data_IF_416941172277
#
_entry.id   IF_416941172277
#
_cell.length_a   1.000
_cell.length_b   1.000
_cell.length_c   1.000
_cell.angle_alpha   90.00
_cell.angle_beta   90.00
_cell.angle_gamma   90.00
#
_symmetry.space_group_name_H-M   'P 1'
#
loop_
_entity.id
_entity.type
_entity.pdbx_description
1 polymer ?
#
# COMPACT_ATOMS: atom_id res chain seq x y z
N UNK A 1 12.99 -25.15 0.08
CA UNK A 1 12.61 -23.33 0.18
C UNK A 1 12.68 -23.53 -1.43
N UNK A 2 11.44 -23.00 -1.97
CA UNK A 2 11.55 -21.91 -3.65
C UNK A 2 11.82 -20.77 -3.29
N UNK A 3 12.65 -20.28 -4.00
CA UNK A 3 13.25 -19.13 -4.01
C UNK A 3 12.18 -17.96 -4.84
N UNK A 4 12.23 -16.25 -4.36
CA UNK A 4 11.22 -15.91 -4.65
C UNK A 4 12.35 -15.25 -6.54
N UNK A 5 11.73 -15.02 -7.65
CA UNK A 5 12.51 -14.56 -8.75
C UNK A 5 13.05 -13.25 -8.93
N UNK A 6 11.50 -12.69 -8.61
CA UNK A 6 12.00 -10.91 -8.92
C UNK A 6 10.66 -10.24 -7.39
N UNK A 7 11.63 -9.34 -6.89
CA UNK A 7 11.25 -8.91 -5.97
C UNK A 7 11.03 -7.23 -6.25
N UNK A 8 9.94 -6.33 -6.16
CA UNK A 8 9.91 -5.36 -6.02
C UNK A 8 8.87 -4.42 -5.12
N UNK A 9 9.49 -3.72 -3.78
CA UNK A 9 8.85 -2.82 -3.01
C UNK A 9 8.50 -1.33 -3.52
N UNK A 10 7.30 -0.82 -3.30
CA UNK A 10 6.71 0.59 -3.74
C UNK A 10 6.08 1.00 -2.36
N UNK A 11 6.60 1.79 -1.95
CA UNK A 11 6.26 2.18 -0.92
C UNK A 11 4.72 3.52 -1.18
N UNK A 12 3.73 3.34 -0.57
CA UNK A 12 2.52 3.95 -0.85
C UNK A 12 2.30 4.87 0.07
N UNK A 13 2.58 4.74 1.90
CA UNK A 13 2.53 5.47 2.69
C UNK A 13 3.29 5.46 3.60
N UNK A 14 3.81 6.94 3.90
CA UNK A 14 5.01 7.13 4.88
C UNK A 14 4.82 8.43 4.96
N UNK A 15 5.75 8.80 6.58
CA UNK A 15 5.66 9.61 7.26
C UNK A 15 6.32 11.45 6.08
N UNK A 16 7.25 10.94 5.28
CA UNK A 16 7.31 11.68 3.96
C UNK A 16 7.22 11.54 2.77
N UNK A 17 7.39 12.36 2.03
CA UNK A 17 7.16 12.59 0.40
C UNK A 17 7.95 12.83 -0.18
N UNK A 18 8.23 12.23 -1.59
CA UNK A 18 8.98 12.86 -2.34
C UNK A 18 8.44 14.27 -3.14
N UNK A 19 9.58 15.22 -3.05
CA UNK A 19 9.39 16.25 -3.72
C UNK A 19 9.73 16.51 -5.15
N UNK A 20 9.81 15.33 -5.46
CA UNK A 20 10.43 15.30 -7.08
C UNK A 20 9.14 14.73 -7.69
N UNK A 21 8.42 13.97 -6.74
CA UNK A 21 7.37 13.09 -7.76
C UNK A 21 6.12 13.47 -7.24
N UNK A 22 5.28 14.27 -7.97
CA UNK A 22 4.21 15.32 -7.38
C UNK A 22 3.25 14.31 -8.01
N UNK A 23 1.92 14.01 -7.47
CA UNK A 23 1.45 14.79 -6.51
C UNK A 23 1.26 13.80 -5.46
N UNK A 24 2.55 12.98 -4.90
CA UNK A 24 2.34 12.22 -3.56
C UNK A 24 2.02 12.72 -2.19
N UNK A 25 1.29 12.58 -1.27
CA UNK A 25 0.79 12.81 -0.32
C UNK A 25 1.27 11.59 0.87
N UNK A 26 1.64 12.23 2.32
CA UNK A 26 2.42 11.53 3.20
C UNK A 26 1.08 11.64 4.32
N UNK A 27 1.32 11.11 4.97
CA UNK A 27 0.77 10.83 6.74
C UNK A 27 1.50 9.95 7.53
N UNK A 28 1.13 9.99 8.68
CA UNK A 28 2.22 9.12 9.96
C UNK A 28 0.93 7.98 10.03
N UNK A 29 1.85 7.22 9.32
CA UNK A 29 1.63 5.65 8.85
C UNK A 29 2.36 5.10 7.83
N UNK A 30 2.19 3.59 7.60
CA UNK A 30 2.83 2.62 6.34
C UNK A 30 2.44 1.78 5.90
N UNK A 31 2.37 2.26 4.51
CA UNK A 31 1.84 1.09 3.54
C UNK A 31 2.86 1.05 2.71
N UNK A 32 2.81 -0.39 2.34
CA UNK A 32 3.49 -0.78 0.61
C UNK A 32 3.09 -1.29 0.28
N UNK A 33 3.05 -1.50 -1.47
CA UNK A 33 3.05 -3.04 -1.88
C UNK A 33 4.35 -3.52 -2.44
N UNK A 34 3.98 -4.83 -2.19
CA UNK A 34 5.54 -6.20 -2.56
C UNK A 34 4.58 -6.89 -3.48
N UNK A 35 5.61 -6.80 -4.33
CA UNK A 35 5.27 -7.92 -5.88
C UNK A 35 6.65 -8.71 -5.69
N UNK A 36 5.69 -10.07 -5.23
CA UNK A 36 7.02 -10.95 -5.31
C UNK A 36 6.56 -11.86 -6.37
N UNK A 37 7.17 -12.26 -7.46
CA UNK A 37 7.46 -12.72 -8.83
C UNK A 37 5.79 -12.60 -9.56
N UNK A 38 4.44 -13.09 -9.31
CA UNK A 38 2.56 -12.91 -9.76
C UNK A 38 2.17 -12.90 -9.03
N UNK A 39 2.74 -12.47 -7.41
CA UNK A 39 2.05 -12.34 -6.13
C UNK A 39 2.02 -10.56 -5.69
N UNK A 40 0.60 -10.21 -5.51
CA UNK A 40 0.76 -8.69 -4.89
C UNK A 40 0.76 -8.83 -3.15
N UNK A 41 1.19 -8.20 -3.09
CA UNK A 41 1.31 -7.92 -0.62
C UNK A 41 0.97 -6.69 -0.91
N UNK A 42 -0.48 -6.14 -0.26
CA UNK A 42 -0.25 -5.05 -0.06
C UNK A 42 0.32 -5.09 1.85
N UNK A 43 0.94 -4.47 2.29
CA UNK A 43 1.70 -4.79 3.26
C UNK A 43 1.39 -3.09 4.87
N UNK A 44 0.54 -3.04 5.12
CA UNK A 44 0.14 -2.18 6.36
C UNK A 44 -1.16 -1.42 5.01
N UNK A 45 -1.91 -0.70 5.54
CA UNK A 45 -3.08 0.21 4.89
C UNK A 45 -2.96 1.79 5.65
N UNK A 46 -1.92 2.26 6.33
CA UNK A 46 -1.77 3.35 6.83
C UNK A 46 -2.30 3.71 8.03
N UNK A 47 -2.70 5.04 8.49
CA UNK A 47 -3.37 5.70 9.21
C UNK A 47 -4.84 5.97 8.98
N UNK A 48 -5.39 6.54 7.71
CA UNK A 48 -6.31 6.65 7.08
C UNK A 48 -6.52 6.22 5.88
N UNK A 49 -5.74 5.22 5.58
CA UNK A 49 -5.20 4.64 3.59
C UNK A 49 -5.56 5.76 3.04
N UNK A 50 -5.34 7.30 2.89
CA UNK A 50 -5.66 8.10 1.82
C UNK A 50 -4.28 8.64 1.05
N UNK A 51 -3.05 8.04 1.69
CA UNK A 51 -1.98 8.52 0.76
C UNK A 51 -1.91 6.81 0.50
N UNK A 52 -2.17 5.84 0.72
CA UNK A 52 -2.20 4.52 -0.05
C UNK A 52 -3.12 4.47 -1.13
N UNK A 53 -4.58 5.12 -1.32
CA UNK A 53 -5.20 5.16 -2.23
C UNK A 53 -5.23 6.21 -3.18
N UNK A 54 -4.59 7.44 -2.47
CA UNK A 54 -4.00 8.33 -3.51
C UNK A 54 -2.68 7.99 -4.50
N UNK A 55 -1.61 7.51 -3.83
CA UNK A 55 -0.44 6.94 -4.43
C UNK A 55 -0.18 6.23 -5.48
N UNK A 56 -1.06 5.44 -5.27
CA UNK A 56 -0.75 3.83 -6.22
C UNK A 56 -1.07 4.45 -7.23
N UNK A 57 -2.01 5.25 -7.89
CA UNK A 57 -2.60 5.20 -9.46
C UNK A 57 -1.09 5.85 -9.76
N UNK A 58 -0.52 6.80 -9.57
CA UNK A 58 0.47 7.70 -9.70
C UNK A 58 1.87 6.77 -9.66
N UNK A 59 1.36 5.76 -8.86
CA UNK A 59 3.03 5.11 -8.51
C UNK A 59 2.95 3.73 -9.77
N UNK A 60 1.65 3.68 -10.90
CA UNK A 60 1.35 2.70 -11.75
C UNK A 60 0.67 0.93 -11.06
N UNK A 61 0.35 1.15 -9.74
CA UNK A 61 -0.30 -0.16 -8.95
C UNK A 61 -2.03 0.59 -9.14
N UNK A 62 -2.53 -0.41 -9.52
CA UNK A 62 -4.00 -0.66 -9.72
C UNK A 62 -4.36 -1.68 -8.47
N UNK A 63 -4.86 -1.11 -7.21
CA UNK A 63 -5.27 -1.93 -5.90
C UNK A 63 -5.93 -3.14 -6.22
N UNK A 64 -6.96 -2.30 -6.70
CA UNK A 64 -7.91 -3.73 -6.94
C UNK A 64 -7.67 -4.58 -8.50
N UNK A 65 -6.60 -4.63 -8.94
CA UNK A 65 -5.93 -5.61 -9.81
C UNK A 65 -4.92 -6.48 -9.22
N UNK A 66 -3.92 -5.45 -8.51
CA UNK A 66 -2.96 -6.36 -8.38
C UNK A 66 -2.42 -6.76 -6.76
N UNK A 67 -3.30 -5.98 -6.04
CA UNK A 67 -3.47 -6.59 -4.60
C UNK A 67 -4.21 -7.98 -4.35
N UNK A 68 -3.17 -9.46 -3.87
CA UNK A 68 -3.76 -10.74 -3.81
C UNK A 68 -4.22 -11.18 -2.46
N UNK A 69 -3.21 -10.73 -1.25
CA UNK A 69 -2.92 -10.15 0.20
C UNK A 69 -3.05 -9.84 0.71
N UNK A 70 -3.40 -8.93 1.95
CA UNK A 70 -3.13 -8.30 2.59
C UNK A 70 -2.31 -8.81 4.15
N UNK A 71 -1.31 -7.82 4.28
CA UNK A 71 0.07 -8.58 5.62
C UNK A 71 -0.79 -7.26 6.77
N UNK A 72 -0.87 -7.04 8.00
CA UNK A 72 -1.08 -6.47 8.85
C UNK A 72 -0.07 -6.68 9.81
N UNK A 73 1.55 -6.15 9.69
CA UNK A 73 2.60 -5.86 10.75
C UNK A 73 2.51 -5.79 11.84
N UNK A 74 1.42 -5.43 12.71
CA UNK A 74 1.36 -5.25 14.19
C UNK A 74 -0.64 -4.31 13.99
N UNK A 75 -0.65 -4.14 15.25
CA UNK A 75 -2.00 -3.53 15.75
C UNK A 75 -2.61 -2.05 15.47
N UNK A 76 -1.19 -1.39 15.52
CA UNK A 76 -1.57 0.15 15.87
C UNK A 76 -1.99 0.52 14.68
N UNK A 77 -2.93 1.83 15.02
CA UNK A 77 -4.13 2.46 13.97
C UNK A 77 -3.20 3.15 12.82
N UNK A 78 -2.07 3.72 12.91
CA UNK A 78 -1.17 3.94 11.47
C UNK A 78 -0.64 2.99 10.42
N UNK A 79 -1.03 1.73 11.03
CA UNK A 79 -0.57 0.79 10.27
C UNK A 79 -2.31 -0.24 9.75
N UNK A 80 -3.14 0.20 10.34
CA UNK A 80 -4.48 -1.06 10.55
C UNK A 80 -5.61 0.04 10.24
N UNK A 81 -5.89 0.95 10.53
CA UNK A 81 -6.64 2.15 10.10
C UNK A 81 -7.16 2.64 8.74
N UNK A 82 -6.48 2.55 7.95
CA UNK A 82 -7.20 2.42 6.88
C UNK A 82 -8.16 1.07 6.11
N UNK A 83 -7.77 -0.23 6.97
CA UNK A 83 -8.68 -1.37 7.27
C UNK A 83 -10.36 -0.91 6.84
N UNK A 84 -10.43 0.45 7.59
CA UNK A 84 -12.14 0.67 8.48
C UNK A 84 -12.31 1.67 7.35
N UNK A 85 -11.88 2.53 6.59
CA UNK A 85 -11.93 3.17 5.60
C UNK A 85 -12.82 2.50 3.96
N UNK A 86 -13.66 3.24 3.82
CA UNK A 86 -14.94 3.16 2.74
C UNK A 86 -13.53 3.01 1.52
N UNK A 87 -13.04 4.02 1.12
CA UNK A 87 -12.00 4.59 -0.21
C UNK A 87 -11.03 3.26 0.19
N UNK A 88 -10.74 2.55 0.81
CA UNK A 88 -9.59 1.30 1.08
C UNK A 88 -10.36 0.47 0.56
N UNK A 89 -12.02 -0.31 0.89
CA UNK A 89 -12.52 -0.98 0.22
C UNK A 89 -12.95 -1.02 -1.24
N UNK A 90 -12.94 0.27 -1.28
CA UNK A 90 -13.33 0.85 -2.55
C UNK A 90 -12.62 0.37 -3.66
N UNK A 91 -11.05 0.33 -3.08
CA UNK A 91 -10.08 0.50 -3.98
C UNK A 91 -9.82 -0.89 -4.41
N UNK A 92 -9.81 -1.83 -3.26
CA UNK A 92 -9.47 -3.72 -3.12
C UNK A 92 -10.43 -4.16 -4.20
N UNK A 93 -10.08 -5.51 -4.11
CA UNK A 93 -11.24 -6.63 -4.04
C UNK A 93 -12.34 -7.26 -3.39
N UNK A 94 -13.26 -6.64 -3.68
CA UNK A 94 -13.98 -6.82 -2.55
C UNK A 94 -14.31 -8.64 -2.16
#
# INVERSE_FOLDING_TARGET
MERVGKLKITVLSDNFTSTIVPPLIGEWGFSAFIQADDVGILYDVGNSGLPLVHNAPYLGIDLKRDVDYIVLSHGHSDHTGGVRERQVEGALKG
#
